data_IF_045128277944
#
_entry.id   IF_045128277944
#
_cell.length_a   1.000
_cell.length_b   1.000
_cell.length_c   1.000
_cell.angle_alpha   90.00
_cell.angle_beta   90.00
_cell.angle_gamma   90.00
#
_symmetry.space_group_name_H-M   'P 1'
#
loop_
_entity.id
_entity.type
_entity.pdbx_description
1 polymer ?
#
# COMPACT_ATOMS: atom_id res chain seq x y z
N UNK A 1 -1.88 21.66 -2.47
CA UNK A 1 -1.77 20.16 -3.55
C UNK A 1 -1.37 18.74 -2.76
N UNK A 2 -1.93 17.33 -2.76
CA UNK A 2 -1.58 16.55 -2.07
C UNK A 2 -0.17 16.22 -2.63
N UNK A 3 0.75 15.53 -1.91
CA UNK A 3 1.63 14.81 -2.21
C UNK A 3 1.51 13.66 -3.02
N UNK A 4 1.60 13.43 -3.92
CA UNK A 4 1.93 11.95 -5.37
C UNK A 4 2.97 11.67 -5.21
N UNK A 5 3.10 10.08 -4.54
CA UNK A 5 3.93 9.26 -4.08
C UNK A 5 4.24 7.90 -4.37
N UNK A 6 4.52 6.95 -5.21
CA UNK A 6 4.59 5.45 -5.02
C UNK A 6 5.39 4.33 -4.77
N UNK A 7 5.73 3.82 -4.31
CA UNK A 7 6.33 2.51 -4.06
C UNK A 7 6.35 1.46 -4.44
N UNK A 8 7.18 0.70 -4.62
CA UNK A 8 7.42 -0.93 -5.33
C UNK A 8 7.41 -2.02 -4.96
N UNK A 9 6.82 -3.04 -4.88
CA UNK A 9 6.80 -4.66 -4.23
C UNK A 9 7.80 -5.24 -5.14
N UNK A 10 8.72 -5.34 -4.78
CA UNK A 10 9.96 -6.14 -5.74
C UNK A 10 9.50 -7.92 -5.23
N UNK A 11 9.08 -8.59 -6.69
CA UNK A 11 8.77 -9.98 -6.33
C UNK A 11 9.78 -10.87 -6.76
N UNK A 12 10.93 -10.49 -7.45
CA UNK A 12 12.38 -11.15 -7.37
C UNK A 12 12.52 -11.54 -6.15
N UNK A 13 13.64 -9.92 -5.46
CA UNK A 13 14.09 -9.50 -4.65
C UNK A 13 13.41 -9.64 -3.19
N UNK A 14 12.07 -10.01 -3.22
CA UNK A 14 11.70 -10.05 -1.89
C UNK A 14 12.00 -8.17 -1.28
N UNK A 15 11.43 -7.79 -1.76
CA UNK A 15 11.64 -6.17 -0.99
C UNK A 15 10.60 -5.02 -1.42
N UNK A 16 10.77 -4.07 -0.97
CA UNK A 16 9.72 -3.34 -0.90
C UNK A 16 11.02 -1.73 -1.20
N UNK A 17 10.54 -1.09 -2.57
CA UNK A 17 11.47 -0.24 -3.17
C UNK A 17 10.80 1.26 -3.50
N UNK A 18 11.95 1.79 -3.60
CA UNK A 18 11.80 3.44 -4.11
C UNK A 18 11.44 3.84 -5.10
N UNK A 19 10.56 4.26 -5.80
CA UNK A 19 10.11 4.96 -7.52
C UNK A 19 10.57 6.04 -7.37
N UNK A 20 11.47 5.85 -8.63
CA UNK A 20 11.80 7.56 -9.16
C UNK A 20 11.01 7.73 -10.31
N UNK A 21 10.56 6.96 -11.46
CA UNK A 21 9.52 7.18 -12.24
C UNK A 21 8.95 6.11 -12.87
N UNK A 22 7.90 6.63 -13.41
CA UNK A 22 6.48 5.52 -14.01
C UNK A 22 6.48 6.07 -15.29
N UNK A 23 6.59 4.58 -15.71
CA UNK A 23 6.45 4.81 -17.65
C UNK A 23 5.20 4.38 -18.28
N UNK A 24 4.94 4.51 -19.03
CA UNK A 24 3.53 4.35 -19.73
C UNK A 24 3.35 4.26 -21.16
N UNK A 25 3.09 3.40 -21.50
CA UNK A 25 2.66 3.04 -23.29
C UNK A 25 1.43 3.60 -23.70
N UNK A 26 0.82 4.36 -24.06
CA UNK A 26 -0.74 4.66 -24.13
C UNK A 26 -0.80 5.24 -22.63
N UNK A 27 -2.04 4.45 -22.22
CA UNK A 27 -2.51 4.51 -20.91
C UNK A 27 -2.47 3.39 -19.95
N UNK A 28 -1.61 2.66 -20.36
CA UNK A 28 -0.95 1.39 -19.75
C UNK A 28 0.37 1.78 -18.61
N UNK A 29 0.51 1.46 -17.95
CA UNK A 29 2.03 1.59 -17.08
C UNK A 29 2.31 0.17 -16.93
N UNK A 30 3.77 0.16 -18.04
CA UNK A 30 4.30 -0.64 -17.98
C UNK A 30 5.88 -1.06 -17.47
N UNK A 31 6.17 0.21 -17.01
CA UNK A 31 7.96 -0.45 -16.07
C UNK A 31 7.91 0.83 -15.38
N UNK A 32 8.82 1.17 -14.43
CA UNK A 32 8.99 1.96 -13.54
C UNK A 32 10.39 1.69 -12.95
N UNK A 33 11.32 3.00 -13.18
CA UNK A 33 12.71 3.12 -12.58
C UNK A 33 12.79 3.20 -11.26
N UNK A 34 13.49 2.25 -10.74
CA UNK A 34 13.57 2.15 -8.82
C UNK A 34 15.00 2.81 -8.54
N UNK A 35 15.12 3.30 -7.33
CA UNK A 35 16.08 4.14 -6.84
C UNK A 35 17.12 2.73 -6.72
N UNK A 36 18.21 3.26 -7.21
CA UNK A 36 19.37 2.21 -7.12
C UNK A 36 19.51 1.51 -8.64
N UNK A 37 18.98 1.40 -9.45
CA UNK A 37 18.78 1.43 -10.93
C UNK A 37 18.75 2.41 -12.16
N UNK A 38 19.96 1.96 -13.06
CA UNK A 38 19.83 2.63 -14.29
C UNK A 38 19.26 2.78 -15.12
N UNK A 39 18.06 1.52 -15.42
CA UNK A 39 17.11 1.21 -15.95
C UNK A 39 15.60 1.05 -15.68
N UNK A 40 14.76 1.12 -16.30
CA UNK A 40 13.59 0.72 -16.02
C UNK A 40 13.18 -0.73 -15.99
N UNK A 41 12.04 -1.03 -14.96
CA UNK A 41 12.12 -2.38 -14.64
C UNK A 41 10.72 -3.00 -14.73
N UNK A 42 10.00 -3.38 -15.83
CA UNK A 42 8.72 -3.88 -16.42
C UNK A 42 8.39 -4.86 -15.22
N UNK A 43 6.68 -3.92 -15.23
CA UNK A 43 5.74 -4.27 -13.59
C UNK A 43 5.18 -5.42 -13.88
N UNK A 44 5.12 -6.38 -15.10
CA UNK A 44 4.23 -7.11 -15.35
C UNK A 44 5.40 -8.54 -14.82
N UNK A 45 4.79 -9.20 -13.83
CA UNK A 45 5.43 -10.39 -13.09
C UNK A 45 6.77 -10.09 -12.29
N UNK A 46 6.82 -8.40 -12.13
CA UNK A 46 7.69 -8.66 -10.67
C UNK A 46 7.64 -7.67 -10.12
N UNK A 47 6.73 -6.44 -10.48
CA UNK A 47 6.34 -4.80 -9.48
C UNK A 47 5.30 -4.96 -9.19
N UNK A 48 4.67 -4.46 -8.17
CA UNK A 48 3.53 -4.29 -7.57
C UNK A 48 4.05 -2.99 -6.62
N UNK A 49 2.55 -1.52 -8.00
CA UNK A 49 2.91 -0.68 -7.52
C UNK A 49 1.81 -0.03 -6.23
N UNK A 50 1.95 0.85 -5.76
CA UNK A 50 1.81 0.87 -4.41
C UNK A 50 1.72 2.47 -4.59
N UNK A 51 0.28 3.24 -3.89
CA UNK A 51 0.58 4.29 -4.42
C UNK A 51 0.48 4.93 -2.81
N UNK A 52 0.71 6.21 -1.97
CA UNK A 52 1.07 6.83 -1.26
C UNK A 52 -0.34 7.44 -0.82
N UNK A 53 -0.74 7.25 0.15
CA UNK A 53 -2.19 7.76 0.38
C UNK A 53 -2.75 9.15 0.83
N UNK A 54 -1.41 9.98 0.95
CA UNK A 54 -1.27 11.49 1.41
C UNK A 54 -1.76 11.26 3.15
N UNK A 55 -1.12 10.37 3.76
CA UNK A 55 -1.18 10.08 4.93
C UNK A 55 -0.26 9.69 5.35
N UNK A 56 0.11 10.22 7.06
CA UNK A 56 1.07 9.71 7.96
C UNK A 56 0.32 8.70 8.96
N UNK A 57 1.39 8.14 9.69
CA UNK A 57 0.29 7.36 10.90
C UNK A 57 0.84 8.69 11.83
N UNK A 58 0.37 8.13 13.07
CA UNK A 58 0.55 8.97 14.26
C UNK A 58 2.39 8.87 14.68
N UNK A 59 3.22 8.24 14.11
CA UNK A 59 4.35 8.95 14.08
C UNK A 59 5.34 8.89 13.11
N UNK A 60 4.65 9.52 11.83
CA UNK A 60 5.01 10.27 10.59
C UNK A 60 5.17 9.11 9.70
N UNK A 61 5.26 8.06 10.01
CA UNK A 61 5.66 6.93 8.90
C UNK A 61 4.32 7.19 7.84
N UNK A 62 4.64 7.17 6.67
CA UNK A 62 4.28 7.18 5.09
C UNK A 62 3.07 5.87 5.39
N UNK A 63 1.72 6.10 5.02
CA UNK A 63 0.61 5.20 4.74
C UNK A 63 0.24 4.97 3.16
N UNK A 64 1.00 3.73 2.96
CA UNK A 64 0.33 3.51 0.98
C UNK A 64 -0.70 2.37 1.01
N UNK A 65 -1.05 2.45 0.09
CA UNK A 65 -1.80 0.97 -0.52
C UNK A 65 -0.98 0.02 -0.33
N UNK A 66 -1.66 -0.55 0.34
CA UNK A 66 -1.77 -2.34 1.07
C UNK A 66 -0.35 -2.19 2.33
N UNK A 67 -0.19 -1.10 3.24
CA UNK A 67 0.10 -1.02 4.35
C UNK A 67 -0.84 -1.79 5.31
N UNK A 68 -0.16 -2.27 6.26
CA UNK A 68 -0.75 -2.84 7.52
C UNK A 68 -0.80 -1.67 8.65
N UNK A 69 -1.99 -1.57 9.11
CA UNK A 69 -2.04 -0.63 10.39
C UNK A 69 -2.39 -1.08 11.14
N UNK A 70 -2.41 -0.72 12.75
CA UNK A 70 -2.70 -0.71 14.17
C UNK A 70 -3.64 0.40 14.45
N UNK A 71 -4.60 0.33 14.94
CA UNK A 71 -5.35 1.58 15.99
C UNK A 71 -5.44 1.18 17.51
N UNK A 72 -5.41 1.83 18.34
CA UNK A 72 -5.32 2.12 19.53
C UNK A 72 -5.74 0.76 19.78
N UNK A 73 -7.12 0.40 19.44
CA UNK A 73 -7.76 -0.69 20.20
C UNK A 73 -6.94 -2.01 19.89
N UNK A 74 -5.75 -1.90 19.26
CA UNK A 74 -5.38 -3.66 18.70
C UNK A 74 -5.91 -3.88 17.23
N UNK A 75 -6.98 -3.54 16.85
CA UNK A 75 -7.33 -3.55 15.96
C UNK A 75 -6.42 -3.33 14.70
N UNK A 76 -6.70 -4.58 13.59
CA UNK A 76 -5.52 -4.80 12.19
C UNK A 76 -6.41 -4.57 11.41
N UNK A 77 -5.62 -3.47 10.20
CA UNK A 77 -6.52 -2.87 9.37
C UNK A 77 -5.25 -2.96 7.92
N UNK A 78 -6.09 -3.79 6.83
CA UNK A 78 -5.39 -3.32 5.52
C UNK A 78 -5.88 -2.07 5.08
N UNK A 79 -4.89 -1.18 4.39
CA UNK A 79 -5.18 0.05 3.13
C UNK A 79 -5.10 -0.57 2.08
N UNK A 80 -6.54 0.21 1.61
CA UNK A 80 -6.82 -0.77 0.07
C UNK A 80 -8.21 0.14 -0.52
N UNK A 81 -7.82 0.67 -1.88
CA UNK A 81 -8.21 0.90 -2.74
C UNK A 81 -9.84 0.67 -2.47
N UNK A 82 -10.74 1.50 -2.05
CA UNK A 82 -12.25 1.13 -2.22
C UNK A 82 -12.80 1.83 -3.81
N UNK A 83 -13.30 0.70 -4.57
CA UNK A 83 -13.40 1.44 -6.26
C UNK A 83 -15.07 1.85 -5.88
N UNK A 84 -15.99 1.82 -5.45
CA UNK A 84 -17.54 2.35 -5.36
C UNK A 84 -16.95 3.58 -4.36
N UNK A 85 -17.02 3.87 -3.90
CA UNK A 85 -16.60 4.65 -2.95
C UNK A 85 -15.19 6.07 -2.85
N UNK A 86 -14.42 5.61 -4.38
CA UNK A 86 -13.36 6.04 -5.17
C UNK A 86 -12.24 6.96 -3.94
N UNK A 87 -11.93 6.11 -3.00
CA UNK A 87 -11.22 6.59 -2.15
C UNK A 87 -10.66 5.29 -1.15
N UNK A 88 -9.01 5.54 -0.49
CA UNK A 88 -8.48 4.61 0.43
C UNK A 88 -9.26 4.60 1.44
N UNK A 89 -9.45 3.35 1.80
CA UNK A 89 -10.39 2.69 3.09
C UNK A 89 -9.32 2.19 4.16
N UNK A 90 -9.65 1.50 5.24
CA UNK A 90 -9.29 0.75 6.31
C UNK A 90 -9.99 -0.28 6.22
N UNK A 91 -9.29 -1.60 5.50
CA UNK A 91 -10.60 -2.61 5.67
C UNK A 91 -9.92 -3.60 6.54
N UNK A 92 -10.68 -4.70 6.88
CA UNK A 92 -10.54 -5.76 7.78
C UNK A 92 -11.85 -6.43 7.46
N UNK A 93 -11.69 -7.99 7.77
CA UNK A 93 -12.88 -8.76 8.28
C UNK A 93 -12.67 -8.96 9.54
N UNK A 94 -14.40 -8.98 9.83
CA UNK A 94 -14.69 -9.04 11.33
C UNK A 94 -14.73 -10.69 11.86
N UNK A 95 -14.84 -11.01 12.97
CA UNK A 95 -14.90 -12.43 13.11
C UNK A 95 -15.84 -12.96 13.10
N UNK A 96 -17.59 -11.98 12.64
CA UNK A 96 -18.12 -12.53 12.38
C UNK A 96 -18.67 -13.08 10.49
N UNK A 97 -17.19 -12.67 10.32
CA UNK A 97 -17.24 -13.07 8.61
C UNK A 97 -17.60 -11.60 7.55
N UNK A 98 -18.09 -10.73 8.02
CA UNK A 98 -18.42 -9.56 7.47
C UNK A 98 -17.14 -8.35 7.38
N UNK A 99 -17.69 -7.72 6.35
CA UNK A 99 -16.21 -6.83 5.91
C UNK A 99 -16.58 -5.54 6.63
N UNK A 100 -15.64 -5.02 7.22
CA UNK A 100 -15.70 -3.86 7.84
C UNK A 100 -14.47 -2.88 7.13
N UNK A 101 -15.11 -1.56 6.90
CA UNK A 101 -14.45 -0.55 6.33
C UNK A 101 -14.32 1.05 6.91
N UNK A 102 -13.22 1.76 7.20
CA UNK A 102 -13.22 2.86 7.80
C UNK A 102 -12.38 3.77 6.76
N UNK A 103 -12.63 5.07 6.81
CA UNK A 103 -11.64 6.04 5.82
C UNK A 103 -9.91 5.80 6.35
N UNK A 104 -9.23 5.95 5.63
CA UNK A 104 -8.08 5.89 5.88
C UNK A 104 -7.29 7.46 6.22
N UNK A 105 -7.55 7.42 6.98
CA UNK A 105 -6.76 8.75 7.16
C UNK A 105 -5.06 8.72 8.18
N UNK A 106 -5.01 7.91 8.81
CA UNK A 106 -3.42 7.77 9.68
C UNK A 106 -3.68 8.38 10.47
N UNK A 107 -4.89 8.80 11.16
CA UNK A 107 -4.86 9.75 12.50
C UNK A 107 -4.89 8.05 13.54
N UNK A 108 -4.52 8.37 15.11
CA UNK A 108 -4.15 7.41 16.09
C UNK A 108 -4.25 5.58 15.02
N UNK A 109 -3.29 5.49 14.03
CA UNK A 109 -2.78 4.28 13.77
C UNK A 109 -1.37 4.30 13.54
N UNK A 110 -1.12 3.03 13.79
CA UNK A 110 0.67 2.59 13.28
C UNK A 110 0.95 1.83 12.09
N UNK A 111 1.44 2.47 11.56
CA UNK A 111 1.95 1.17 10.19
C UNK A 111 2.76 -0.09 10.67
N UNK A 112 2.98 -0.82 10.82
CA UNK A 112 2.93 -2.73 11.81
C UNK A 112 3.55 -3.12 10.33
N UNK A 113 3.71 -2.59 8.96
CA UNK A 113 3.74 -3.97 7.96
C UNK A 113 3.24 -3.15 6.47
N UNK A 114 3.04 -4.08 6.10
CA UNK A 114 2.45 -4.22 4.17
C UNK A 114 1.78 -5.70 4.09
N UNK A 115 1.36 -6.00 3.32
CA UNK A 115 0.72 -6.95 2.58
C UNK A 115 1.59 -8.39 1.73
N UNK A 116 2.76 -7.45 1.62
CA UNK A 116 3.14 -8.69 1.05
C UNK A 116 4.30 -9.14 2.06
N UNK A 117 4.90 -8.60 2.79
CA UNK A 117 5.96 -8.76 3.60
C UNK A 117 5.59 -9.67 5.07
N UNK A 118 3.96 -9.10 5.38
CA UNK A 118 3.14 -9.50 6.80
C UNK A 118 1.73 -9.80 6.39
N UNK A 119 1.83 -10.59 5.31
CA UNK A 119 0.43 -11.60 5.01
C UNK A 119 -0.47 -11.76 6.54
N UNK A 120 0.28 -12.25 7.10
CA UNK A 120 -0.44 -13.39 8.45
C UNK A 120 -0.77 -12.05 9.56
N UNK A 121 -0.68 -11.21 9.43
CA UNK A 121 -1.26 -9.94 10.20
C UNK A 121 -3.08 -9.53 10.36
N UNK A 122 -3.12 -9.87 8.41
CA UNK A 122 -4.55 -9.68 7.71
C UNK A 122 -5.30 -10.83 7.19
N UNK A 123 -4.47 -12.08 7.59
CA UNK A 123 -4.75 -13.27 6.88
C UNK A 123 -5.63 -13.75 8.22
N UNK A 124 -7.22 -14.21 6.74
CA UNK A 124 -8.77 -14.60 7.58
C UNK A 124 -8.56 -16.30 7.63
N UNK A 125 -9.19 -16.55 9.18
CA UNK A 125 -9.17 -17.93 9.22
C UNK A 125 -10.45 -17.94 9.79
#
# INVERSE_FOLDING_TARGET
MREIKFRAWDNLEKRMRKVVSLHWQGDKLVSARLEGENEPIPIEGRLVIEQYIDSVDKCGEKIYDGSIVRCNFGRVWRVAWHRSLAQFVYRRRSPGGGLQLNCADGYEVKAIGNIHENPELVEEK
#
